data_IF_754423409069
#
_entry.id   IF_754423409069
#
_cell.length_a   1.000
_cell.length_b   1.000
_cell.length_c   1.000
_cell.angle_alpha   90.00
_cell.angle_beta   90.00
_cell.angle_gamma   90.00
#
_symmetry.space_group_name_H-M   'P 1'
#
loop_
_entity.id
_entity.type
_entity.pdbx_description
1 polymer ?
#
# COMPACT_ATOMS: atom_id res chain seq x y z
N UNK A 1 -13.63 -11.42 38.27
CA UNK A 1 -12.96 -11.64 37.10
C UNK A 1 -13.49 -10.62 35.99
N UNK A 2 -13.26 -9.18 36.07
CA UNK A 2 -13.66 -8.45 35.27
C UNK A 2 -12.44 -7.51 34.86
N UNK A 3 -11.58 -7.12 35.30
CA UNK A 3 -10.27 -6.83 35.79
C UNK A 3 -9.22 -6.74 34.14
N UNK A 4 -9.45 -8.45 33.04
CA UNK A 4 -8.66 -8.32 32.23
C UNK A 4 -8.97 -8.07 31.31
N UNK A 5 -10.43 -7.73 31.38
CA UNK A 5 -11.15 -7.08 29.80
C UNK A 5 -11.08 -5.95 29.78
N UNK A 6 -11.05 -5.02 31.24
CA UNK A 6 -11.01 -3.58 30.92
C UNK A 6 -9.25 -3.13 30.25
N UNK A 7 -8.17 -3.95 30.92
CA UNK A 7 -6.97 -3.60 30.32
C UNK A 7 -6.73 -3.80 29.10
N UNK A 8 -7.52 -5.07 28.46
CA UNK A 8 -7.15 -5.09 27.10
C UNK A 8 -8.34 -3.77 26.41
N UNK A 9 -9.40 -3.58 27.02
CA UNK A 9 -10.39 -2.59 26.59
C UNK A 9 -9.40 -1.37 26.10
N UNK A 10 -8.64 -1.18 27.43
CA UNK A 10 -8.35 0.34 27.56
C UNK A 10 -6.77 -0.04 26.07
N UNK A 11 -6.06 -0.93 26.12
CA UNK A 11 -4.63 -1.10 25.34
C UNK A 11 -5.86 -0.83 23.86
N UNK A 12 -6.27 -1.30 23.59
CA UNK A 12 -7.30 -1.59 22.13
C UNK A 12 -7.80 0.14 21.50
N UNK A 13 -7.82 0.44 22.98
CA UNK A 13 -8.64 2.18 22.81
C UNK A 13 -7.04 2.56 22.33
N UNK A 14 -6.25 2.75 23.63
CA UNK A 14 -4.96 3.72 22.94
C UNK A 14 -4.66 2.77 21.57
N UNK A 15 -4.70 1.36 20.93
CA UNK A 15 -4.39 1.51 19.86
C UNK A 15 -4.98 1.81 18.69
N UNK A 16 -6.62 2.12 18.64
CA UNK A 16 -6.82 2.65 18.21
C UNK A 16 -6.84 4.18 17.71
N UNK A 17 -6.67 5.02 19.11
CA UNK A 17 -5.58 6.19 19.32
C UNK A 17 -4.63 6.36 18.84
N UNK A 18 -3.78 5.47 18.46
CA UNK A 18 -2.44 5.75 17.53
C UNK A 18 -2.96 5.31 16.12
N UNK A 19 -3.44 4.09 15.50
CA UNK A 19 -3.82 4.17 14.21
C UNK A 19 -4.25 5.29 13.58
N UNK A 20 -5.57 5.71 14.41
CA UNK A 20 -5.69 7.30 14.05
C UNK A 20 -4.80 8.74 13.58
N UNK A 21 -3.81 8.30 14.87
CA UNK A 21 -2.90 9.57 14.41
C UNK A 21 -1.62 9.07 12.90
N UNK A 22 -1.65 8.10 13.06
CA UNK A 22 -0.73 7.29 12.22
C UNK A 22 -1.42 7.67 10.37
N UNK A 23 -2.83 7.11 10.25
CA UNK A 23 -3.62 8.08 9.57
C UNK A 23 -3.40 9.00 8.94
N UNK A 24 -3.88 10.17 9.82
CA UNK A 24 -3.62 11.49 9.59
C UNK A 24 -2.19 12.05 9.40
N UNK A 25 -1.35 11.55 9.51
CA UNK A 25 0.52 11.81 9.51
C UNK A 25 1.17 10.87 7.89
N UNK A 26 0.33 10.13 7.40
CA UNK A 26 0.59 9.35 6.46
C UNK A 26 -0.36 10.13 5.54
N UNK A 27 -1.43 10.94 5.40
CA UNK A 27 -2.35 11.50 4.48
C UNK A 27 -1.15 12.90 4.81
N UNK A 28 -0.84 13.74 5.16
CA UNK A 28 -0.08 14.86 5.64
C UNK A 28 1.13 14.61 4.37
N UNK A 29 2.22 13.53 4.65
CA UNK A 29 3.56 13.11 4.18
C UNK A 29 3.47 12.64 3.22
N UNK A 30 2.33 11.77 2.84
CA UNK A 30 1.98 11.45 1.70
C UNK A 30 1.51 12.84 0.30
N UNK A 31 1.10 13.42 0.67
CA UNK A 31 0.56 14.90 -0.25
C UNK A 31 1.43 15.94 -0.41
N UNK A 32 3.21 15.57 0.28
CA UNK A 32 4.42 16.25 0.54
C UNK A 32 5.12 15.16 -0.53
N UNK A 33 4.96 14.18 -0.51
CA UNK A 33 5.72 13.32 -1.22
C UNK A 33 6.02 13.55 -2.64
N UNK A 34 7.16 13.55 -3.70
CA UNK A 34 7.25 13.39 -4.88
C UNK A 34 7.43 11.77 -5.19
N UNK A 35 7.32 10.60 -4.55
CA UNK A 35 7.31 9.53 -4.66
C UNK A 35 8.37 8.52 -5.98
N UNK A 36 9.75 9.02 -5.82
CA UNK A 36 10.98 8.94 -6.68
C UNK A 36 11.27 7.76 -6.67
N UNK A 37 10.89 6.97 -5.65
CA UNK A 37 11.37 5.35 -5.38
C UNK A 37 10.34 4.54 -4.83
N UNK A 38 10.02 3.55 -5.45
CA UNK A 38 8.70 3.01 -5.70
C UNK A 38 9.27 1.39 -5.57
N UNK A 39 8.85 0.79 -4.49
CA UNK A 39 8.33 -1.09 -4.69
C UNK A 39 7.52 -2.03 -5.58
N UNK A 40 7.37 -2.87 -6.69
CA UNK A 40 6.71 -2.81 -7.60
C UNK A 40 5.99 -4.64 -7.40
N UNK A 41 5.20 -5.20 -7.39
CA UNK A 41 4.70 -6.74 -7.94
C UNK A 41 4.59 -6.58 -9.30
N UNK A 42 5.02 -7.99 -10.00
CA UNK A 42 3.96 -7.83 -11.18
C UNK A 42 3.07 -8.28 -11.36
N UNK A 43 1.83 -8.42 -12.06
CA UNK A 43 1.16 -9.25 -12.48
C UNK A 43 1.33 -10.71 -12.03
N UNK A 44 0.74 -11.55 -11.24
CA UNK A 44 0.79 -12.66 -11.61
C UNK A 44 -0.40 -13.89 -11.70
N UNK A 45 -0.26 -14.26 -13.01
CA UNK A 45 -1.74 -15.32 -12.81
C UNK A 45 -1.74 -16.29 -12.33
N UNK A 46 -3.34 -16.86 -11.54
CA UNK A 46 -3.09 -17.79 -10.66
C UNK A 46 -3.76 -18.77 -11.45
N UNK A 47 -3.78 -20.13 -11.42
CA UNK A 47 -4.24 -21.46 -12.40
C UNK A 47 -5.95 -21.33 -12.21
N UNK A 48 -6.48 -21.12 -11.32
CA UNK A 48 -7.78 -21.35 -11.15
C UNK A 48 -8.71 -20.08 -10.61
N UNK A 49 -8.29 -18.61 -10.25
CA UNK A 49 -9.00 -17.45 -9.90
C UNK A 49 -9.22 -16.36 -10.21
N UNK A 50 -8.18 -16.62 -11.76
CA UNK A 50 -7.83 -15.17 -12.57
C UNK A 50 -6.39 -14.88 -11.75
N UNK A 51 -6.37 -13.59 -11.96
CA UNK A 51 -4.91 -13.11 -11.79
C UNK A 51 -5.02 -12.30 -10.67
N UNK A 52 -3.50 -12.04 -10.21
CA UNK A 52 -3.01 -10.89 -8.99
C UNK A 52 -2.44 -9.91 -9.74
N UNK A 53 -3.33 -8.97 -9.39
CA UNK A 53 -3.02 -7.44 -10.40
C UNK A 53 -1.73 -7.01 -9.47
N UNK A 54 -0.77 -6.37 -9.96
CA UNK A 54 0.17 -5.91 -9.76
C UNK A 54 0.23 -4.48 -8.66
N UNK A 55 1.01 -4.28 -7.83
CA UNK A 55 0.79 -3.61 -6.61
C UNK A 55 2.35 -2.89 -6.86
N UNK A 56 1.97 -1.47 -6.29
CA UNK A 56 3.17 -0.66 -6.19
C UNK A 56 3.20 0.34 -5.06
N UNK A 57 4.26 0.55 -4.10
CA UNK A 57 4.33 1.31 -2.71
C UNK A 57 5.36 1.70 -2.87
N UNK A 58 4.99 2.92 -2.59
CA UNK A 58 5.91 4.10 -2.55
C UNK A 58 7.24 4.27 -0.97
N UNK A 59 8.22 3.84 -1.30
CA UNK A 59 9.32 3.54 -0.08
C UNK A 59 9.57 4.86 0.72
N UNK A 60 9.20 5.85 0.45
CA UNK A 60 9.19 7.10 1.43
C UNK A 60 8.33 7.50 2.07
N UNK A 61 6.60 7.04 1.66
CA UNK A 61 5.46 7.72 2.30
C UNK A 61 4.53 6.25 1.99
N UNK A 62 4.71 5.26 1.80
CA UNK A 62 3.68 4.42 2.20
C UNK A 62 2.35 4.30 1.43
N UNK A 63 2.51 5.35 0.16
CA UNK A 63 1.04 4.99 -1.05
C UNK A 63 1.42 4.14 -1.60
N UNK A 64 0.30 3.50 -1.58
CA UNK A 64 0.15 2.47 -2.75
C UNK A 64 -1.09 2.33 -3.48
N UNK A 65 -0.35 1.54 -4.75
CA UNK A 65 -1.51 1.95 -5.82
C UNK A 65 -1.73 0.07 -6.28
N UNK A 66 -2.78 0.12 -6.69
CA UNK A 66 -3.09 -1.32 -7.55
C UNK A 66 -3.29 -1.29 -8.92
N UNK A 67 -2.72 -1.76 -10.40
CA UNK A 67 -2.61 -1.67 -11.23
C UNK A 67 -3.78 -2.44 -12.36
N UNK A 68 -4.27 -2.07 -13.15
CA UNK A 68 -4.73 -2.99 -13.08
C UNK A 68 -4.72 -4.05 -14.71
N UNK A 69 -5.10 -5.20 -14.79
CA UNK A 69 -4.31 -6.71 -15.25
C UNK A 69 -4.62 -6.22 -16.75
N UNK A 70 -5.41 -5.33 -17.59
CA UNK A 70 -5.98 -5.20 -18.76
C UNK A 70 -4.82 -4.27 -19.46
N UNK A 71 -3.95 -3.73 -18.56
CA UNK A 71 -2.67 -3.36 -19.62
C UNK A 71 -1.11 -3.48 -19.29
N UNK A 72 -1.15 -5.10 -18.61
CA UNK A 72 -0.06 -5.42 -18.94
C UNK A 72 1.23 -4.76 -17.91
N UNK A 73 0.63 -3.52 -16.91
CA UNK A 73 1.48 -2.66 -16.83
C UNK A 73 1.89 -1.71 -16.94
N UNK A 74 1.22 -1.39 -17.85
CA UNK A 74 1.52 -0.33 -19.03
C UNK A 74 0.60 1.09 -18.42
N UNK A 75 -0.51 0.89 -18.14
CA UNK A 75 -1.44 1.62 -17.39
C UNK A 75 -1.97 1.11 -15.86
N UNK A 76 -1.37 2.37 -14.93
CA UNK A 76 -1.78 2.22 -13.49
C UNK A 76 -2.81 3.00 -13.47
N UNK A 77 -4.07 2.43 -12.76
CA UNK A 77 -5.25 3.18 -12.82
C UNK A 77 -5.65 2.64 -10.98
N UNK A 78 -5.60 3.81 -10.28
CA UNK A 78 -6.40 3.88 -9.26
C UNK A 78 -7.42 3.23 -8.92
N UNK A 79 -7.78 1.55 -8.07
CA UNK A 79 -9.28 1.88 -7.76
C UNK A 79 -10.38 2.81 -7.90
N UNK A 80 -11.30 2.14 -9.33
CA UNK A 80 -12.19 3.02 -9.62
C UNK A 80 -11.75 4.40 -10.58
N UNK A 81 -10.75 3.74 -11.40
CA UNK A 81 -10.54 4.59 -12.41
C UNK A 81 -10.15 5.83 -12.57
N UNK A 82 -9.23 6.20 -11.56
CA UNK A 82 -8.81 7.70 -11.22
C UNK A 82 -7.28 7.69 -11.52
N UNK A 83 -7.01 8.71 -11.74
CA UNK A 83 -5.41 8.89 -12.33
C UNK A 83 -4.83 8.18 -11.29
N UNK A 84 -3.52 7.68 -11.62
CA UNK A 84 -2.63 6.99 -10.98
C UNK A 84 -1.67 8.10 -10.25
N UNK A 85 -1.39 8.27 -9.10
CA UNK A 85 -0.46 9.13 -8.10
C UNK A 85 1.06 8.46 -8.35
N UNK A 86 0.94 7.55 -8.16
CA UNK A 86 2.78 6.62 -8.82
C UNK A 86 2.74 6.52 -10.06
N UNK A 87 1.84 5.21 -11.11
CA UNK A 87 2.03 5.39 -12.12
C UNK A 87 3.35 5.35 -13.29
N UNK A 88 3.24 4.63 -14.35
CA UNK A 88 4.57 5.12 -15.17
C UNK A 88 4.89 6.25 -15.43
N UNK A 89 6.01 7.04 -14.43
CA UNK A 89 7.05 8.04 -14.30
C UNK A 89 8.34 7.54 -14.60
N UNK A 90 8.76 8.32 -15.90
CA UNK A 90 10.00 7.98 -16.45
C UNK A 90 11.37 8.51 -15.17
N UNK A 91 10.67 9.27 -14.54
CA UNK A 91 12.05 9.35 -13.38
C UNK A 91 11.93 8.92 -12.08
N UNK A 92 11.42 8.18 -12.18
CA UNK A 92 11.14 7.08 -10.72
C UNK A 92 12.31 5.85 -11.02
N UNK A 93 12.67 5.56 -9.45
CA UNK A 93 13.30 3.87 -9.53
C UNK A 93 12.21 3.17 -8.92
N UNK A 94 12.42 2.13 -9.56
CA UNK A 94 11.22 0.98 -9.60
C UNK A 94 12.08 -0.01 -9.26
N UNK A 95 11.67 -0.56 -7.55
CA UNK A 95 12.16 -1.95 -7.41
C UNK A 95 11.30 -3.25 -7.72
N UNK A 96 11.56 -4.12 -8.33
CA UNK A 96 10.79 -4.94 -8.27
C UNK A 96 10.85 -6.01 -7.24
N UNK A 97 9.58 -6.45 -6.81
CA UNK A 97 9.17 -7.52 -5.74
C UNK A 97 8.71 -8.19 -6.27
N UNK A 98 9.43 -9.27 -6.59
CA UNK A 98 9.08 -10.68 -7.31
C UNK A 98 7.61 -11.76 -6.07
N UNK A 99 7.69 -11.38 -4.90
CA UNK A 99 6.93 -12.36 -3.56
C UNK A 99 6.14 -11.13 -2.67
N UNK A 100 4.98 -11.52 -3.03
CA UNK A 100 3.73 -10.79 -2.53
C UNK A 100 4.13 -10.62 -1.42
N UNK A 101 4.20 -11.53 -0.18
CA UNK A 101 4.54 -11.35 1.20
C UNK A 101 5.57 -10.04 1.51
N UNK A 102 7.00 -10.25 0.81
CA UNK A 102 8.01 -8.78 1.41
C UNK A 102 7.20 -8.01 0.97
N UNK A 103 6.47 -7.05 -0.16
CA UNK A 103 6.01 -6.41 -0.57
C UNK A 103 4.85 -6.08 0.44
N UNK A 104 4.24 -6.90 1.01
CA UNK A 104 3.41 -6.44 2.23
C UNK A 104 3.96 -6.04 3.79
N UNK A 105 5.12 -6.96 3.76
CA UNK A 105 6.08 -6.39 4.88
C UNK A 105 6.53 -5.01 4.81
N UNK A 106 6.43 -4.12 3.36
CA UNK A 106 6.67 -2.38 3.02
C UNK A 106 5.96 -1.88 3.78
N UNK A 107 4.66 -2.62 3.54
CA UNK A 107 3.16 -1.32 4.22
C UNK A 107 3.15 -0.60 5.73
N UNK A 108 2.90 0.34 5.94
CA UNK A 108 2.65 0.37 7.22
C UNK A 108 1.66 0.30 8.16
N UNK A 109 1.82 -0.11 9.31
CA UNK A 109 0.76 -1.03 10.23
C UNK A 109 -0.41 -0.42 10.57
N UNK A 110 -1.07 0.11 9.47
CA UNK A 110 -2.23 1.21 9.35
C UNK A 110 -3.67 0.32 9.95
#
# INVERSE_FOLDING_TARGET
MQKLNIRIAAAMSGLRGAKKRLAAVKTEVQAKCKHHRVAETPWKSLAFSGGLNPLRICLSCGYEEEGSHWSGGNQWSEKDYKDAVLGNKPERDVLLVNDRDSFYMLRLPI
#
